data_IF_153651957487
#
_entry.id   IF_153651957487
#
_cell.length_a   1.000
_cell.length_b   1.000
_cell.length_c   1.000
_cell.angle_alpha   90.00
_cell.angle_beta   90.00
_cell.angle_gamma   90.00
#
_symmetry.space_group_name_H-M   'P 1'
#
loop_
_entity.id
_entity.type
_entity.pdbx_description
1 polymer ?
#
# COMPACT_ATOMS: atom_id res chain seq x y z
N UNK A 1 59.86 13.72 -42.29
CA UNK A 1 58.42 13.50 -42.68
C UNK A 1 58.05 12.05 -41.84
N UNK A 2 58.37 11.06 -41.57
CA UNK A 2 58.06 9.96 -40.68
C UNK A 2 58.47 10.20 -39.37
N UNK A 3 58.89 11.13 -38.56
CA UNK A 3 58.54 11.54 -37.64
C UNK A 3 57.54 12.10 -36.85
N UNK A 4 56.93 13.29 -37.97
CA UNK A 4 55.40 13.72 -37.53
C UNK A 4 54.08 12.75 -37.76
N UNK A 5 54.62 11.87 -38.50
CA UNK A 5 53.17 10.87 -38.79
C UNK A 5 52.99 9.89 -37.07
N UNK A 6 54.19 9.66 -36.78
CA UNK A 6 54.59 8.51 -35.52
C UNK A 6 53.78 9.68 -34.26
N UNK A 7 54.10 11.16 -34.34
CA UNK A 7 53.47 11.76 -32.89
C UNK A 7 51.95 12.40 -33.72
N UNK A 8 51.73 12.47 -34.52
CA UNK A 8 50.33 12.58 -34.89
C UNK A 8 49.35 10.78 -34.70
N UNK A 9 49.88 9.73 -34.44
CA UNK A 9 49.51 8.66 -34.42
C UNK A 9 49.53 7.96 -32.69
N UNK A 10 50.48 8.58 -31.89
CA UNK A 10 50.30 8.87 -30.91
C UNK A 10 49.09 9.86 -29.92
N UNK A 11 49.11 10.87 -30.73
CA UNK A 11 48.02 11.84 -30.33
C UNK A 11 46.78 11.10 -30.62
N UNK A 12 46.69 10.65 -32.16
CA UNK A 12 45.30 10.07 -32.21
C UNK A 12 44.57 8.72 -30.91
N UNK A 13 45.64 7.63 -30.94
CA UNK A 13 45.88 6.22 -29.59
C UNK A 13 45.79 7.49 -28.31
N UNK A 14 45.86 8.58 -27.87
CA UNK A 14 45.32 9.13 -26.66
C UNK A 14 44.41 9.34 -26.47
N UNK A 15 43.83 9.95 -27.71
CA UNK A 15 42.31 10.86 -27.77
C UNK A 15 41.54 9.94 -27.64
N UNK A 16 41.51 8.35 -28.53
CA UNK A 16 40.76 7.08 -27.88
C UNK A 16 40.40 6.74 -26.96
N UNK A 17 41.89 6.37 -26.30
CA UNK A 17 42.32 6.07 -24.78
C UNK A 17 40.93 6.57 -24.09
N UNK A 18 41.30 8.14 -24.26
CA UNK A 18 41.02 9.02 -23.13
C UNK A 18 39.34 9.22 -23.38
N UNK A 19 39.05 8.86 -24.48
CA UNK A 19 37.32 8.87 -25.14
C UNK A 19 36.42 7.88 -24.41
N UNK A 20 37.27 6.44 -24.19
CA UNK A 20 36.93 5.33 -23.83
C UNK A 20 36.93 5.16 -22.62
N UNK A 21 38.11 6.09 -21.86
CA UNK A 21 37.74 6.21 -20.59
C UNK A 21 36.69 6.68 -19.96
N UNK A 22 36.43 7.81 -20.79
CA UNK A 22 35.34 9.00 -20.42
C UNK A 22 34.02 8.31 -20.19
N UNK A 23 34.16 7.71 -21.05
CA UNK A 23 32.77 6.52 -21.75
C UNK A 23 32.37 6.17 -20.63
N UNK A 24 33.24 5.03 -20.20
CA UNK A 24 33.04 3.95 -19.04
C UNK A 24 33.11 4.63 -17.63
N UNK A 25 33.31 6.11 -17.27
CA UNK A 25 33.11 6.93 -16.30
C UNK A 25 31.71 7.52 -16.18
N UNK A 26 31.59 8.07 -17.46
CA UNK A 26 30.24 8.55 -17.39
C UNK A 26 28.95 7.65 -17.01
N UNK A 27 29.26 6.57 -17.61
CA UNK A 27 27.94 5.20 -17.91
C UNK A 27 28.09 4.70 -16.50
N UNK A 28 29.43 4.20 -15.73
CA UNK A 28 29.19 4.12 -13.78
C UNK A 28 28.66 4.88 -13.67
N UNK A 29 28.87 6.29 -13.81
CA UNK A 29 28.67 7.56 -13.04
C UNK A 29 27.29 7.55 -12.91
N UNK A 30 26.61 7.48 -14.26
CA UNK A 30 24.68 7.44 -14.24
C UNK A 30 24.53 6.26 -13.90
N UNK A 31 24.62 4.89 -13.91
CA UNK A 31 24.37 3.49 -13.87
C UNK A 31 24.33 3.67 -11.78
N UNK A 32 25.31 4.42 -11.04
CA UNK A 32 25.49 4.49 -9.70
C UNK A 32 24.42 5.61 -9.02
N UNK A 33 24.38 6.29 -10.00
CA UNK A 33 23.18 8.05 -9.72
C UNK A 33 21.63 7.71 -9.88
N UNK A 34 21.68 6.90 -10.87
CA UNK A 34 20.47 5.87 -11.13
C UNK A 34 19.61 4.85 -9.63
N UNK A 35 20.80 4.24 -10.18
CA UNK A 35 20.51 3.02 -8.45
C UNK A 35 20.33 4.09 -7.21
N UNK A 36 21.14 4.84 -6.83
CA UNK A 36 20.67 5.63 -5.41
C UNK A 36 19.39 6.57 -5.90
N UNK A 37 19.07 6.84 -7.00
CA UNK A 37 17.44 7.79 -6.59
C UNK A 37 16.65 6.66 -6.90
N UNK A 38 16.63 5.52 -7.38
CA UNK A 38 15.69 4.48 -6.81
C UNK A 38 15.41 3.92 -6.00
N UNK A 39 16.63 3.87 -4.59
CA UNK A 39 17.10 3.55 -3.56
C UNK A 39 16.38 4.69 -2.93
N UNK A 40 16.57 5.85 -3.29
CA UNK A 40 15.77 6.64 -1.98
C UNK A 40 14.26 6.76 -2.37
N UNK A 41 13.76 6.95 -3.52
CA UNK A 41 12.28 6.83 -4.27
C UNK A 41 11.77 5.32 -3.20
N UNK A 42 11.99 4.39 -3.17
CA UNK A 42 11.90 3.33 -2.53
C UNK A 42 12.17 3.44 -1.03
N UNK A 43 12.64 4.09 -0.69
CA UNK A 43 12.56 4.04 1.06
C UNK A 43 11.39 5.64 1.02
N UNK A 44 11.32 6.15 0.55
CA UNK A 44 10.29 7.61 0.72
C UNK A 44 8.55 6.55 0.90
N UNK A 45 8.77 5.95 -0.63
CA UNK A 45 7.21 5.04 -0.65
C UNK A 45 7.15 4.26 0.69
N UNK A 46 8.08 3.14 1.16
CA UNK A 46 8.18 2.36 2.07
C UNK A 46 7.60 3.20 3.41
N UNK A 47 8.22 4.25 3.37
CA UNK A 47 7.65 5.11 4.80
C UNK A 47 6.54 6.02 4.61
N UNK A 48 6.00 5.94 3.49
CA UNK A 48 4.65 6.56 3.14
C UNK A 48 3.69 5.25 3.61
N UNK A 49 3.78 4.47 3.47
CA UNK A 49 2.85 3.27 2.98
C UNK A 49 2.86 2.62 4.98
N UNK A 50 4.15 2.61 5.48
CA UNK A 50 4.26 2.72 6.77
C UNK A 50 3.55 3.59 7.65
N UNK A 51 3.55 4.84 7.58
CA UNK A 51 2.93 6.09 7.88
C UNK A 51 1.07 5.87 7.36
N UNK A 52 1.09 5.46 6.16
CA UNK A 52 -0.24 5.34 6.04
C UNK A 52 -1.37 4.04 6.74
N UNK A 53 -0.70 2.78 6.99
CA UNK A 53 -0.68 1.31 7.38
C UNK A 53 -1.12 2.33 9.30
N UNK A 54 0.48 2.48 9.72
CA UNK A 54 0.14 2.91 11.27
C UNK A 54 -0.66 4.27 11.73
N UNK A 55 -0.69 5.43 10.91
CA UNK A 55 -1.39 6.21 11.17
C UNK A 55 -3.13 5.99 11.17
N UNK A 56 -3.59 4.96 10.24
CA UNK A 56 -4.89 4.52 9.66
C UNK A 56 -5.18 3.09 11.52
N UNK A 57 -4.18 2.57 11.43
CA UNK A 57 -4.25 1.88 12.93
C UNK A 57 -4.76 2.62 14.16
N UNK A 58 -4.08 3.64 14.42
CA UNK A 58 -3.91 4.18 15.86
C UNK A 58 -5.29 5.44 15.81
N UNK A 59 -6.04 5.63 14.34
CA UNK A 59 -7.22 6.00 14.22
C UNK A 59 -8.25 5.17 14.51
N UNK A 60 -7.95 4.20 13.89
CA UNK A 60 -8.95 3.19 14.24
C UNK A 60 -9.18 2.95 15.86
N UNK A 61 -7.85 2.80 16.89
CA UNK A 61 -8.14 2.92 17.45
C UNK A 61 -8.45 3.81 18.64
N UNK A 62 -8.43 4.72 18.06
CA UNK A 62 -9.26 5.91 18.51
C UNK A 62 -10.79 5.97 18.49
N UNK A 63 -11.08 5.11 17.79
CA UNK A 63 -12.82 4.92 17.33
C UNK A 63 -13.47 3.90 18.46
N UNK A 64 -12.53 2.87 18.70
CA UNK A 64 -12.80 1.66 19.74
C UNK A 64 -13.58 1.83 20.85
N UNK A 65 -12.91 3.10 21.67
CA UNK A 65 -13.96 3.35 23.39
C UNK A 65 -15.09 4.01 22.94
N UNK A 66 -15.25 4.76 21.73
CA UNK A 66 -16.54 5.53 21.55
C UNK A 66 -17.99 4.93 21.13
N UNK A 67 -17.35 3.72 20.10
CA UNK A 67 -17.96 2.66 19.48
C UNK A 67 -18.64 1.53 20.83
N UNK A 68 -17.88 1.26 21.86
CA UNK A 68 -17.79 0.07 22.99
C UNK A 68 -18.92 0.97 24.00
N UNK A 69 -18.92 2.10 23.64
CA UNK A 69 -19.52 3.32 25.26
C UNK A 69 -21.11 3.79 24.65
N UNK A 70 -21.39 3.06 22.91
CA UNK A 70 -22.65 3.52 22.19
C UNK A 70 -23.78 2.02 22.48
N UNK A 71 -24.28 2.14 23.12
CA UNK A 71 -25.27 0.89 23.42
C UNK A 71 -26.62 0.88 22.32
N UNK A 72 -27.00 2.21 21.53
CA UNK A 72 -28.04 2.44 20.53
C UNK A 72 -27.28 2.52 18.57
N UNK A 73 -27.33 1.15 18.67
CA UNK A 73 -27.46 0.72 16.73
C UNK A 73 -27.15 2.07 15.97
N UNK A 74 -28.16 2.90 16.14
CA UNK A 74 -29.06 4.02 15.27
C UNK A 74 -27.53 4.90 15.35
N UNK A 75 -26.85 5.62 17.27
CA UNK A 75 -25.69 6.07 17.20
C UNK A 75 -24.56 5.86 16.56
N UNK A 76 -24.48 4.60 16.59
CA UNK A 76 -22.90 3.73 15.99
C UNK A 76 -22.97 3.61 14.37
N UNK A 77 -24.15 3.24 13.61
CA UNK A 77 -24.56 3.30 12.32
C UNK A 77 -24.23 5.25 11.48
N UNK A 78 -24.77 6.41 12.62
CA UNK A 78 -24.65 7.50 12.37
C UNK A 78 -23.06 7.74 12.25
N UNK A 79 -22.33 7.61 13.78
CA UNK A 79 -21.09 7.54 13.74
C UNK A 79 -20.20 7.25 12.59
N UNK A 80 -20.54 5.87 12.83
CA UNK A 80 -19.75 5.14 11.66
C UNK A 80 -19.76 5.91 9.42
N UNK A 81 -21.09 6.15 9.61
CA UNK A 81 -21.29 7.58 8.42
C UNK A 81 -19.98 8.59 8.33
N UNK A 82 -20.22 9.27 9.76
CA UNK A 82 -19.51 10.22 9.79
C UNK A 82 -18.32 9.94 9.23
N UNK A 83 -17.30 9.26 10.27
CA UNK A 83 -16.05 9.28 10.43
C UNK A 83 -15.73 8.47 9.17
N UNK A 84 -16.77 7.96 8.47
CA UNK A 84 -16.53 7.06 6.77
C UNK A 84 -16.21 8.38 5.87
N UNK A 85 -17.54 9.40 6.22
CA UNK A 85 -17.02 10.63 5.13
C UNK A 85 -15.65 11.55 5.49
N UNK A 86 -15.41 11.63 6.69
CA UNK A 86 -13.82 12.30 7.09
C UNK A 86 -12.74 11.68 6.88
N UNK A 87 -13.01 10.17 6.66
CA UNK A 87 -11.48 9.80 5.97
C UNK A 87 -11.44 8.94 4.77
N UNK A 88 -12.63 8.97 4.52
CA UNK A 88 -12.42 8.51 3.13
C UNK A 88 -12.38 6.76 2.53
N UNK A 89 -12.50 5.95 3.74
CA UNK A 89 -12.38 4.60 3.88
C UNK A 89 -13.96 3.84 3.11
N UNK A 90 -14.05 3.10 2.07
CA UNK A 90 -14.79 2.27 1.48
C UNK A 90 -15.82 1.32 2.37
N UNK A 91 -15.48 1.12 2.91
CA UNK A 91 -16.71 -0.17 4.00
C UNK A 91 -16.15 -0.07 5.65
N UNK A 92 -16.94 -0.19 5.99
CA UNK A 92 -16.76 -0.87 7.90
C UNK A 92 -17.11 -1.85 8.06
N UNK A 93 -16.45 -2.66 9.32
CA UNK A 93 -16.82 -3.95 9.69
C UNK A 93 -17.16 -4.41 10.53
N UNK A 94 -17.97 -4.69 11.50
CA UNK A 94 -17.64 -5.79 12.51
C UNK A 94 -17.14 -6.99 12.14
N UNK A 95 -15.85 -7.28 12.88
CA UNK A 95 -15.58 -9.19 12.48
C UNK A 95 -15.81 -9.65 13.61
N UNK A 96 -16.31 -10.86 13.75
CA UNK A 96 -16.41 -11.96 14.26
C UNK A 96 -15.11 -12.86 14.27
N UNK A 97 -14.74 -13.80 15.62
CA UNK A 97 -14.02 -15.01 16.25
C UNK A 97 -14.01 -16.00 14.51
N UNK A 98 -15.43 -16.24 13.84
CA UNK A 98 -14.50 -16.63 12.57
C UNK A 98 -14.65 -16.22 11.21
N UNK A 99 -14.07 -14.90 11.70
CA UNK A 99 -13.99 -14.16 9.92
C UNK A 99 -15.18 -13.58 9.53
N UNK A 100 -16.51 -13.73 9.67
CA UNK A 100 -17.86 -13.72 9.63
C UNK A 100 -17.67 -11.84 9.83
N UNK A 101 -18.50 -11.29 8.98
CA UNK A 101 -18.77 -10.00 9.18
C UNK A 101 -20.29 -9.19 9.25
N UNK A 102 -20.24 -8.11 9.68
CA UNK A 102 -21.53 -7.39 9.95
C UNK A 102 -21.47 -6.02 9.32
N UNK A 103 -22.29 -5.26 8.71
CA UNK A 103 -21.58 -3.74 8.59
C UNK A 103 -22.81 -2.93 9.16
N UNK A 104 -22.39 -1.68 9.31
CA UNK A 104 -23.78 -0.51 10.07
C UNK A 104 -25.02 -0.87 9.21
N UNK A 105 -24.94 -1.11 8.33
CA UNK A 105 -26.25 -1.47 7.68
C UNK A 105 -26.56 -3.01 7.69
N UNK A 106 -26.30 -3.41 8.76
CA UNK A 106 -26.55 -5.11 8.94
C UNK A 106 -26.63 -5.69 7.76
N UNK A 107 -25.85 -5.61 6.49
CA UNK A 107 -25.24 -6.71 5.55
C UNK A 107 -24.23 -7.67 6.29
N UNK A 108 -24.74 -8.66 6.62
CA UNK A 108 -23.53 -9.89 6.98
C UNK A 108 -22.98 -10.75 5.81
N UNK A 109 -21.83 -11.04 6.18
CA UNK A 109 -20.93 -12.00 4.87
C UNK A 109 -19.90 -12.13 5.53
N UNK A 110 -18.68 -12.89 5.03
CA UNK A 110 -17.38 -13.56 4.98
C UNK A 110 -16.51 -12.64 4.94
N UNK A 111 -15.67 -12.22 5.66
CA UNK A 111 -14.14 -11.66 5.20
C UNK A 111 -12.58 -13.32 5.18
N UNK A 112 -12.60 -13.20 3.83
CA UNK A 112 -11.50 -13.53 3.40
C UNK A 112 -10.11 -13.37 3.97
N UNK A 113 -9.77 -13.17 4.89
CA UNK A 113 -8.62 -12.36 5.36
C UNK A 113 -7.00 -13.26 4.94
N UNK A 114 -7.27 -13.98 3.97
CA UNK A 114 -5.96 -14.94 3.54
C UNK A 114 -5.19 -15.58 4.81
N UNK A 115 -5.51 -15.57 5.49
CA UNK A 115 -4.88 -16.51 7.17
C UNK A 115 -4.80 -16.12 8.12
N UNK A 116 -5.07 -14.13 8.12
CA UNK A 116 -4.52 -13.11 8.81
C UNK A 116 -5.35 -13.26 10.28
N UNK A 117 -6.70 -13.85 9.85
CA UNK A 117 -7.54 -13.96 10.57
C UNK A 117 -6.98 -14.08 11.93
N UNK A 118 -5.79 -15.51 12.47
CA UNK A 118 -5.70 -15.71 13.52
C UNK A 118 -4.90 -14.61 14.46
N UNK A 119 -3.90 -13.94 13.66
CA UNK A 119 -3.47 -13.07 14.05
C UNK A 119 -3.84 -12.09 14.51
N UNK A 120 -4.86 -11.61 13.71
CA UNK A 120 -5.89 -10.12 14.28
C UNK A 120 -6.68 -10.94 15.64
N UNK A 121 -7.23 -12.41 15.71
CA UNK A 121 -8.16 -12.58 16.38
C UNK A 121 -7.74 -13.32 17.91
N UNK A 122 -6.43 -13.90 17.27
CA UNK A 122 -5.76 -15.25 18.80
C UNK A 122 -4.57 -14.03 19.29
N UNK A 123 -3.96 -13.77 18.67
CA UNK A 123 -2.66 -12.51 18.61
C UNK A 123 -2.95 -11.76 18.70
N UNK A 124 -4.23 -10.55 19.15
CA UNK A 124 -4.82 -9.20 18.84
C UNK A 124 -3.36 -8.52 18.47
N UNK A 125 -3.40 -9.09 16.97
CA UNK A 125 -2.60 -8.06 16.44
C UNK A 125 -3.03 -7.24 15.24
N UNK A 126 -3.29 -5.79 14.70
CA UNK A 126 -3.47 -5.13 13.95
C UNK A 126 -2.41 -5.61 12.63
N UNK A 127 -4.15 -5.92 11.46
CA UNK A 127 -3.55 -6.24 10.03
C UNK A 127 -3.98 -5.22 9.25
N UNK A 128 -3.29 -5.50 8.32
CA UNK A 128 -3.79 -5.00 6.98
C UNK A 128 -3.37 -6.28 5.73
N UNK A 129 -4.90 -6.80 5.78
CA UNK A 129 -4.80 -7.60 4.39
C UNK A 129 -5.59 -7.42 2.94
N UNK A 130 -4.96 -8.11 2.41
CA UNK A 130 -6.52 -8.04 0.61
C UNK A 130 -7.06 -9.11 1.00
N UNK A 131 -8.89 -8.31 0.83
CA UNK A 131 -9.69 -8.86 1.14
C UNK A 131 -10.84 -9.21 -0.43
N UNK A 132 -11.11 -10.10 -0.97
CA UNK A 132 -11.66 -10.27 -2.08
C UNK A 132 -13.04 -10.60 -1.59
N UNK A 133 -14.15 -9.51 -2.19
CA UNK A 133 -15.65 -10.17 -1.89
C UNK A 133 -16.38 -10.45 -3.44
N UNK A 134 -17.10 -11.40 -3.41
CA UNK A 134 -17.54 -11.68 -4.76
C UNK A 134 -18.48 -10.12 -5.46
N UNK A 135 -18.03 -10.05 -6.31
CA UNK A 135 -18.57 -8.81 -7.29
C UNK A 135 -18.06 -7.41 -7.03
N UNK A 136 -16.99 -7.12 -5.83
CA UNK A 136 -16.41 -6.33 -5.36
C UNK A 136 -14.99 -5.87 -5.97
N UNK A 137 -14.80 -4.78 -6.50
CA UNK A 137 -12.86 -4.51 -6.49
C UNK A 137 -12.23 -5.38 -5.28
N UNK A 138 -10.96 -5.58 -5.75
CA UNK A 138 -9.90 -6.02 -4.59
C UNK A 138 -9.84 -4.53 -3.68
N UNK A 139 -10.05 -5.29 -2.66
CA UNK A 139 -9.87 -4.12 -1.51
C UNK A 139 -8.64 -4.20 -0.53
N UNK A 140 -8.00 -3.26 0.10
CA UNK A 140 -7.05 -3.45 1.84
C UNK A 140 -7.96 -3.30 2.50
N UNK A 141 -8.26 -4.16 3.47
CA UNK A 141 -9.05 -4.49 4.74
C UNK A 141 -7.52 -3.93 6.00
N UNK A 142 -8.05 -2.97 6.58
CA UNK A 142 -7.28 -2.83 7.96
C UNK A 142 -8.07 -3.29 8.94
N UNK A 143 -7.30 -3.94 9.89
CA UNK A 143 -8.30 -4.28 10.52
C UNK A 143 -7.32 -4.72 12.30
N UNK A 144 -8.51 -4.37 13.12
CA UNK A 144 -7.64 -4.13 14.74
C UNK A 144 -8.69 -4.60 15.66
N UNK A 145 -8.09 -5.61 16.71
CA UNK A 145 -8.57 -6.26 17.55
C UNK A 145 -9.40 -5.08 19.00
N UNK A 146 -10.49 -5.72 19.34
CA UNK A 146 -11.03 -4.96 20.21
C UNK A 146 -11.80 -5.85 21.41
N UNK A 147 -12.33 -5.86 22.45
CA UNK A 147 -12.66 -6.71 23.28
C UNK A 147 -14.51 -7.20 22.94
N UNK A 148 -14.55 -8.30 22.95
CA UNK A 148 -15.64 -8.82 22.55
C UNK A 148 -16.99 -7.90 23.10
N UNK A 149 -17.61 -7.40 22.05
CA UNK A 149 -18.76 -6.99 21.99
C UNK A 149 -19.81 -7.20 20.89
N UNK A 150 -21.35 -6.59 21.04
CA UNK A 150 -22.03 -6.80 20.57
C UNK A 150 -22.75 -5.51 19.62
N UNK A 151 -23.13 -6.11 18.53
CA UNK A 151 -23.54 -5.03 17.55
C UNK A 151 -25.41 -5.90 16.68
N UNK A 152 -26.33 -5.50 17.54
CA UNK A 152 -27.66 -6.27 17.44
C UNK A 152 -27.33 -7.47 17.81
N UNK A 153 -27.72 -8.32 17.11
CA UNK A 153 -27.25 -9.80 17.14
C UNK A 153 -26.46 -10.51 16.86
N UNK A 154 -25.04 -9.79 16.80
CA UNK A 154 -23.72 -9.71 16.04
C UNK A 154 -22.81 -9.73 16.87
N UNK A 155 -22.39 -10.97 17.51
CA UNK A 155 -20.99 -10.64 18.18
C UNK A 155 -19.91 -10.33 17.50
N UNK A 156 -18.82 -9.67 17.89
CA UNK A 156 -17.38 -9.03 17.54
C UNK A 156 -16.53 -9.07 18.21
N UNK A 157 -15.08 -9.34 17.83
CA UNK A 157 -13.72 -9.28 18.29
C UNK A 157 -12.97 -8.23 17.33
N UNK A 158 -12.88 -7.71 16.68
CA UNK A 158 -12.36 -6.91 15.57
C UNK A 158 -13.23 -5.82 15.01
N UNK A 159 -12.65 -4.80 14.56
CA UNK A 159 -13.50 -3.37 13.81
C UNK A 159 -12.19 -3.74 12.65
N UNK A 160 -13.19 -3.66 11.44
CA UNK A 160 -12.15 -3.40 10.06
C UNK A 160 -12.77 -2.27 9.33
N UNK A 161 -11.75 -1.55 8.38
CA UNK A 161 -12.05 -0.74 7.27
C UNK A 161 -11.67 -1.42 6.27
N UNK A 162 -12.35 -1.28 4.97
CA UNK A 162 -11.57 -0.94 4.06
C UNK A 162 -11.51 0.09 2.98
N UNK A 163 -10.10 0.19 1.78
CA UNK A 163 -10.48 1.07 0.93
C UNK A 163 -10.15 0.10 -0.38
N UNK A 164 -10.31 0.97 -1.79
CA UNK A 164 -10.54 -0.20 -3.07
C UNK A 164 -8.70 0.26 -2.96
N UNK A 165 -8.31 -0.89 -3.84
CA UNK A 165 -6.64 -0.93 -4.33
C UNK A 165 -6.52 0.15 -5.32
N UNK A 166 -7.13 0.96 -5.84
CA UNK A 166 -7.23 2.11 -6.73
C UNK A 166 -6.87 2.87 -5.69
N UNK A 167 -7.56 3.28 -4.65
CA UNK A 167 -7.39 4.57 -3.69
C UNK A 167 -5.77 4.57 -3.14
N UNK A 168 -5.40 3.38 -2.54
CA UNK A 168 -3.90 3.34 -2.13
C UNK A 168 -3.22 3.45 -2.73
N UNK A 169 -3.37 2.95 -4.61
CA UNK A 169 -2.29 2.97 -5.16
C UNK A 169 -2.27 4.56 -5.39
N UNK A 170 -3.45 5.80 -5.64
CA UNK A 170 -3.22 6.79 -6.08
C UNK A 170 -2.55 7.69 -4.46
N UNK A 171 -2.33 7.22 -3.42
CA UNK A 171 -1.73 7.97 -2.66
C UNK A 171 -0.30 7.26 -2.46
N UNK A 172 -0.01 6.46 -3.27
CA UNK A 172 1.41 5.99 -3.29
C UNK A 172 2.17 6.57 -4.87
N UNK A 173 1.40 7.32 -5.27
CA UNK A 173 1.67 8.13 -6.82
C UNK A 173 3.05 8.45 -6.64
N UNK A 174 3.74 7.37 -7.52
CA UNK A 174 5.15 7.90 -7.71
C UNK A 174 5.49 8.49 -8.47
N UNK A 175 5.26 9.83 -9.14
CA UNK A 175 5.76 10.74 -10.43
C UNK A 175 7.97 10.24 -10.57
N UNK A 176 8.05 8.98 -10.83
CA UNK A 176 9.56 8.36 -11.09
C UNK A 176 9.11 8.24 -12.53
N UNK A 177 10.05 8.97 -13.30
CA UNK A 177 10.53 8.20 -14.64
C UNK A 177 9.43 8.49 -15.96
N UNK A 178 8.70 10.00 -15.69
CA UNK A 178 8.12 10.90 -16.95
C UNK A 178 6.94 9.78 -16.89
N UNK A 179 5.96 9.51 -16.17
CA UNK A 179 4.73 8.29 -16.56
C UNK A 179 5.15 7.23 -16.62
N UNK A 180 6.53 6.51 -17.09
CA UNK A 180 7.02 5.26 -17.46
C UNK A 180 7.25 4.26 -16.89
N UNK A 181 7.06 4.81 -15.37
CA UNK A 181 7.21 3.47 -14.31
C UNK A 181 6.30 3.32 -13.85
N UNK A 182 6.20 1.78 -13.98
CA UNK A 182 5.43 0.74 -12.76
C UNK A 182 5.75 0.55 -11.12
N UNK A 183 4.80 1.00 -10.28
CA UNK A 183 4.88 0.53 -9.00
C UNK A 183 4.09 -0.82 -8.76
N UNK A 184 4.89 -1.77 -8.13
CA UNK A 184 3.86 -2.94 -7.15
C UNK A 184 4.26 -2.63 -6.03
N UNK A 185 2.88 -3.40 -5.44
CA UNK A 185 2.93 -3.33 -4.18
C UNK A 185 2.81 -5.60 -3.91
N UNK A 186 4.07 -6.01 -3.61
CA UNK A 186 4.01 -7.40 -3.82
C UNK A 186 3.90 -7.79 -1.88
N UNK A 187 3.41 -9.13 -2.07
CA UNK A 187 3.24 -10.03 -0.71
C UNK A 187 4.66 -10.38 -0.35
N UNK A 188 4.98 -10.97 0.95
CA UNK A 188 6.19 -11.40 1.22
C UNK A 188 6.39 -12.97 0.20
N UNK A 189 5.36 -13.37 -0.04
CA UNK A 189 5.07 -14.67 -0.80
C UNK A 189 4.90 -14.48 -2.53
N UNK A 190 5.25 -12.96 -3.21
CA UNK A 190 5.54 -13.16 -4.14
C UNK A 190 4.23 -12.63 -5.27
N UNK A 191 3.28 -12.52 -4.41
CA UNK A 191 2.22 -11.86 -5.10
C UNK A 191 1.68 -10.38 -5.00
N UNK A 192 1.66 -10.15 -6.48
CA UNK A 192 1.45 -8.66 -6.63
C UNK A 192 0.09 -8.33 -5.81
N UNK A 193 -0.33 -7.30 -5.18
CA UNK A 193 -1.29 -6.72 -4.22
C UNK A 193 -2.04 -5.84 -5.30
N UNK A 194 -0.85 -4.69 -5.77
CA UNK A 194 -1.37 -3.25 -6.60
C UNK A 194 -0.88 -3.64 -8.16
N UNK A 195 -0.82 -3.05 -9.01
CA UNK A 195 -0.38 -2.44 -10.33
C UNK A 195 -0.91 -1.24 -10.87
N UNK A 196 0.08 -0.36 -11.04
CA UNK A 196 -0.62 1.24 -11.17
C UNK A 196 -0.72 1.07 -12.95
N UNK A 197 -0.45 -0.51 -13.30
CA UNK A 197 -1.07 -0.02 -14.77
C UNK A 197 -2.45 -0.53 -15.60
N UNK A 198 -3.32 -0.84 -14.10
CA UNK A 198 -4.64 -1.06 -14.39
C UNK A 198 -5.57 0.02 -13.73
N UNK A 199 -5.17 0.95 -13.31
CA UNK A 199 -5.41 2.77 -13.02
C UNK A 199 -6.12 3.18 -14.68
N UNK A 200 -5.26 3.30 -15.14
CA UNK A 200 -5.08 3.76 -16.51
C UNK A 200 -6.29 3.48 -17.20
N UNK A 201 -6.22 2.11 -17.64
CA UNK A 201 -7.75 1.69 -18.37
C UNK A 201 -9.27 2.49 -17.93
N UNK A 202 -9.08 2.43 -16.91
CA UNK A 202 -10.68 2.91 -16.41
C UNK A 202 -10.79 4.37 -16.42
N UNK A 203 -10.00 5.13 -17.00
CA UNK A 203 -10.28 6.45 -17.43
C UNK A 203 -10.29 6.99 -18.96
N UNK A 204 -10.56 5.90 -19.44
CA UNK A 204 -10.65 5.86 -21.13
C UNK A 204 -11.78 5.39 -21.42
#
# INVERSE_FOLDING_TARGET
MKHRIWVAFILMIGIIISGVRYYFFVTDTIYEESANHLKEIYNQVNRSLYNLIGGTWRTMDMWIPYLEDMQDEKQISEYVERIKKDEGFTGFYFISREGGYCTPDRQKGYLNLEGHLSELIIDRECIAASAAMPSKPEMIVFAVPCDKNVYGDFEYEAIGISFYNSEIVGLLEISAFDDNSKSYVIYPDGRVIMDNADTQKQNT
#
